data_IF_607482277027
#
_entry.id   IF_607482277027
#
_cell.length_a   1.000
_cell.length_b   1.000
_cell.length_c   1.000
_cell.angle_alpha   90.00
_cell.angle_beta   90.00
_cell.angle_gamma   90.00
#
_symmetry.space_group_name_H-M   'P 1'
#
loop_
_entity.id
_entity.type
_entity.pdbx_description
1 polymer ?
#
# COMPACT_ATOMS: atom_id res chain seq x y z
N UNK A 1 2.10 -1.80 -33.85
CA UNK A 1 1.33 -0.74 -33.53
C UNK A 1 1.72 -0.70 -31.80
N UNK A 2 2.39 -0.04 -30.89
CA UNK A 2 2.93 -0.77 -29.66
C UNK A 2 1.34 0.01 -28.67
N UNK A 3 0.64 -1.27 -27.79
CA UNK A 3 -0.37 -0.39 -27.08
C UNK A 3 0.23 0.24 -26.02
N UNK A 4 -0.21 2.05 -25.90
CA UNK A 4 0.50 2.44 -24.58
C UNK A 4 -0.80 2.17 -24.04
N UNK A 5 -0.51 0.91 -22.60
CA UNK A 5 -1.26 1.18 -21.69
C UNK A 5 -0.88 2.50 -20.80
N UNK A 6 -1.85 3.09 -20.98
CA UNK A 6 -1.94 4.47 -20.32
C UNK A 6 -2.36 4.50 -18.71
N UNK A 7 -1.71 4.81 -17.94
CA UNK A 7 -2.21 5.21 -16.43
C UNK A 7 -3.74 5.18 -16.21
N UNK A 8 -4.30 5.87 -16.59
CA UNK A 8 -5.39 5.93 -16.79
C UNK A 8 -6.73 4.41 -16.98
N UNK A 9 -5.81 3.55 -17.99
CA UNK A 9 -6.62 2.45 -18.27
C UNK A 9 -6.54 1.23 -16.74
N UNK A 10 -5.63 1.76 -15.59
CA UNK A 10 -4.81 0.85 -14.56
C UNK A 10 -5.78 1.33 -13.70
N UNK A 11 -5.87 3.13 -13.68
CA UNK A 11 -6.79 3.55 -12.66
C UNK A 11 -8.44 2.99 -13.12
N UNK A 12 -8.62 2.72 -14.02
CA UNK A 12 -10.19 2.50 -14.11
C UNK A 12 -10.74 1.01 -13.82
N UNK A 13 -9.35 -0.37 -13.35
CA UNK A 13 -10.15 -1.09 -13.21
C UNK A 13 -9.73 -1.14 -11.64
N UNK A 14 -9.42 -0.24 -10.84
CA UNK A 14 -8.69 -0.24 -9.61
C UNK A 14 -10.25 -0.54 -8.91
N UNK A 15 -11.23 0.14 -9.58
CA UNK A 15 -12.53 0.48 -8.63
C UNK A 15 -12.85 -0.69 -7.63
N UNK A 16 -13.19 -2.09 -8.15
CA UNK A 16 -13.32 -3.18 -7.46
C UNK A 16 -12.07 -4.48 -6.70
N UNK A 17 -11.53 -3.92 -6.04
CA UNK A 17 -10.98 -4.98 -5.05
C UNK A 17 -12.39 -6.10 -4.64
N UNK A 18 -12.31 -7.08 -4.40
CA UNK A 18 -13.45 -7.49 -3.71
C UNK A 18 -12.79 -7.90 -2.32
N UNK A 19 -13.82 -6.87 -1.51
CA UNK A 19 -13.35 -7.61 -0.02
C UNK A 19 -12.09 -6.86 0.78
N UNK A 20 -12.08 -5.43 0.01
CA UNK A 20 -11.17 -4.37 0.30
C UNK A 20 -11.86 -3.99 1.38
N UNK A 21 -11.29 -3.39 2.39
CA UNK A 21 -11.59 -2.37 3.52
C UNK A 21 -12.30 -1.58 3.02
N UNK A 22 -12.89 -0.42 3.41
CA UNK A 22 -13.12 1.00 3.14
C UNK A 22 -12.14 2.00 3.36
N UNK A 23 -11.19 1.91 4.77
CA UNK A 23 -10.07 2.42 4.37
C UNK A 23 -9.09 2.66 3.48
N UNK A 24 -8.60 1.17 3.29
CA UNK A 24 -7.88 1.14 2.33
C UNK A 24 -7.88 1.42 0.55
N UNK A 25 -9.49 1.41 0.35
CA UNK A 25 -10.34 2.09 -0.58
C UNK A 25 -9.80 3.46 -0.47
N UNK A 26 -10.02 3.93 0.20
CA UNK A 26 -9.86 5.84 0.99
C UNK A 26 -9.06 6.20 0.54
N UNK A 27 -7.72 5.06 1.15
CA UNK A 27 -6.13 5.48 0.83
C UNK A 27 -5.66 5.18 -0.70
N UNK A 28 -6.00 4.04 -1.52
CA UNK A 28 -6.06 4.16 -3.00
C UNK A 28 -6.80 5.36 -3.48
N UNK A 29 -7.77 5.23 -3.17
CA UNK A 29 -8.26 6.76 -3.98
C UNK A 29 -7.48 8.04 -3.45
N UNK A 30 -6.91 8.52 -2.19
CA UNK A 30 -6.26 9.46 -1.99
C UNK A 30 -4.74 9.40 -2.35
N UNK A 31 -4.12 8.34 -3.13
CA UNK A 31 -2.97 7.79 -3.62
C UNK A 31 -2.74 8.23 -5.25
N UNK A 32 -4.34 8.28 -5.84
CA UNK A 32 -4.29 8.35 -7.30
C UNK A 32 -4.81 10.11 -7.37
N UNK A 33 -5.39 10.47 -6.27
CA UNK A 33 -5.84 12.32 -6.71
C UNK A 33 -4.46 13.17 -6.15
N UNK A 34 -3.51 12.19 -5.06
CA UNK A 34 -2.27 12.91 -4.80
C UNK A 34 -1.15 13.21 -6.66
N UNK A 35 -1.67 12.04 -7.18
CA UNK A 35 -0.74 12.35 -8.41
C UNK A 35 -1.54 13.54 -9.48
N UNK A 36 -2.81 13.70 -9.38
CA UNK A 36 -3.69 14.75 -10.21
C UNK A 36 -2.69 16.12 -9.62
N UNK A 37 -3.11 16.05 -8.33
CA UNK A 37 -2.51 17.24 -8.00
C UNK A 37 -1.27 17.94 -8.05
N UNK A 38 -0.69 19.36 -8.48
CA UNK A 38 0.38 19.70 -8.44
C UNK A 38 0.78 20.35 -7.18
N UNK A 39 1.09 19.69 -6.64
CA UNK A 39 1.73 20.02 -5.23
C UNK A 39 3.15 20.39 -5.03
N UNK A 40 3.93 21.31 -4.44
CA UNK A 40 5.06 21.26 -3.90
C UNK A 40 5.83 19.88 -3.47
N UNK A 41 7.01 19.59 -4.16
CA UNK A 41 7.73 18.61 -4.05
C UNK A 41 7.84 17.86 -2.55
N UNK A 42 7.84 19.08 -1.43
CA UNK A 42 7.95 18.96 -0.18
C UNK A 42 6.63 18.12 0.40
N UNK A 43 5.45 18.94 -0.19
CA UNK A 43 4.28 18.64 -0.02
C UNK A 43 3.36 16.95 -0.58
N UNK A 44 4.59 16.97 -1.42
CA UNK A 44 4.10 15.37 -2.27
C UNK A 44 4.67 14.55 -1.53
N UNK A 45 5.88 14.52 -1.20
CA UNK A 45 6.72 13.68 -0.44
C UNK A 45 6.11 13.22 1.07
N UNK A 46 5.52 13.70 1.73
CA UNK A 46 4.91 14.58 3.46
C UNK A 46 3.59 13.42 2.99
N UNK A 47 2.51 13.79 1.75
CA UNK A 47 1.66 13.14 1.98
C UNK A 47 1.78 11.86 1.18
N UNK A 48 2.48 11.67 0.32
CA UNK A 48 2.94 10.25 -0.35
C UNK A 48 3.45 9.34 0.89
N UNK A 49 3.90 10.09 1.80
CA UNK A 49 4.82 9.19 2.72
C UNK A 49 3.52 8.98 3.98
N UNK A 50 2.65 9.98 4.46
CA UNK A 50 1.46 9.73 5.67
C UNK A 50 0.95 8.53 4.61
N UNK A 51 0.64 9.13 3.57
CA UNK A 51 -0.53 7.63 3.05
C UNK A 51 0.10 6.31 2.84
N UNK A 52 1.01 6.19 2.22
CA UNK A 52 1.76 4.81 2.07
C UNK A 52 1.96 4.12 3.62
N UNK A 53 2.48 4.90 4.67
CA UNK A 53 2.56 4.26 5.86
C UNK A 53 1.64 3.78 6.69
N UNK A 54 0.24 4.64 6.38
CA UNK A 54 -0.95 4.66 6.51
C UNK A 54 -1.84 2.98 6.12
N UNK A 55 -1.55 3.41 4.71
CA UNK A 55 -2.03 1.55 4.22
C UNK A 55 -1.22 0.95 4.56
N UNK A 56 0.23 0.94 4.83
CA UNK A 56 1.08 -0.22 5.41
C UNK A 56 0.45 -0.54 6.90
N UNK A 57 0.19 0.20 7.76
CA UNK A 57 -0.59 0.33 9.20
C UNK A 57 -1.85 -0.71 8.79
N UNK A 58 -2.92 -0.54 7.93
CA UNK A 58 -4.27 -0.92 7.62
C UNK A 58 -3.84 -2.33 7.09
N UNK A 59 -2.89 -2.56 6.21
CA UNK A 59 -2.77 -3.88 5.61
C UNK A 59 -2.78 -4.63 6.71
N UNK A 60 -1.43 -4.28 7.68
CA UNK A 60 -0.83 -4.95 9.05
C UNK A 60 -2.14 -5.30 9.63
N UNK A 61 -3.04 -4.51 9.94
CA UNK A 61 -4.24 -4.66 10.77
C UNK A 61 -5.22 -5.87 10.23
N UNK A 62 -5.19 -6.02 8.70
CA UNK A 62 -6.09 -6.98 8.31
C UNK A 62 -5.49 -7.94 8.71
N UNK A 63 -4.23 -8.45 9.01
CA UNK A 63 -3.51 -9.96 9.48
C UNK A 63 -4.42 -10.73 10.01
N UNK A 64 -5.01 -12.05 9.46
CA UNK A 64 -5.85 -12.57 10.77
C UNK A 64 -5.17 -13.80 10.50
N UNK A 65 -4.79 -14.72 12.01
CA UNK A 65 -4.10 -16.07 11.77
C UNK A 65 -2.79 -15.91 11.36
N UNK A 66 -2.13 -14.71 10.78
CA UNK A 66 -0.89 -15.10 10.83
C UNK A 66 -0.74 -15.02 8.94
N UNK A 67 -1.84 -15.05 8.58
CA UNK A 67 -2.47 -14.68 6.80
C UNK A 67 -2.47 -13.10 6.35
N UNK A 68 -2.03 -12.58 5.57
CA UNK A 68 -2.22 -11.52 5.27
C UNK A 68 -4.03 -11.80 4.01
N UNK A 69 -4.63 -11.10 4.09
CA UNK A 69 -5.73 -11.42 3.23
C UNK A 69 -5.59 -10.80 1.76
N UNK A 70 -5.54 -11.87 0.87
CA UNK A 70 -5.42 -11.17 -0.60
C UNK A 70 -6.50 -9.89 -1.00
N UNK A 71 -7.11 -9.39 -1.02
CA UNK A 71 -7.71 -7.94 -1.13
C UNK A 71 -6.65 -7.23 -0.13
N UNK A 72 -6.17 -7.50 0.59
CA UNK A 72 -5.19 -6.56 1.40
C UNK A 72 -3.91 -6.18 0.53
N UNK A 73 -3.14 -7.27 0.39
CA UNK A 73 -1.97 -7.99 -0.97
C UNK A 73 -2.15 -7.13 -1.75
N UNK A 74 -3.51 -7.32 -2.72
CA UNK A 74 -3.98 -6.86 -4.08
C UNK A 74 -3.78 -5.40 -4.09
N UNK A 75 -4.41 -4.63 -3.03
CA UNK A 75 -4.28 -3.35 -2.48
C UNK A 75 -2.94 -2.76 -2.11
N UNK A 76 -1.83 -3.37 -1.90
CA UNK A 76 -0.78 -3.07 -1.72
C UNK A 76 -0.11 -3.20 -3.55
N UNK A 77 -0.32 -4.14 -4.00
CA UNK A 77 0.67 -4.47 -5.29
C UNK A 77 -0.08 -3.03 -6.28
N UNK A 78 -1.42 -2.55 -5.89
CA UNK A 78 -1.85 -1.67 -6.35
C UNK A 78 -1.67 0.31 -6.51
N UNK A 79 -1.13 0.29 -5.44
CA UNK A 79 -0.34 0.84 -4.26
C UNK A 79 1.06 1.10 -4.78
N UNK A 80 1.90 0.28 -5.11
CA UNK A 80 3.02 0.22 -5.71
C UNK A 80 3.28 0.45 -7.30
N UNK A 81 2.53 0.33 -8.24
CA UNK A 81 1.84 0.69 -9.40
C UNK A 81 1.26 1.97 -9.54
N UNK A 82 0.62 2.76 -8.27
CA UNK A 82 0.47 3.81 -8.80
C UNK A 82 1.20 4.91 -8.37
N UNK A 83 2.20 4.40 -7.23
CA UNK A 83 3.44 5.20 -6.72
C UNK A 83 4.52 5.35 -7.59
N UNK A 84 4.83 4.43 -8.71
CA UNK A 84 5.61 3.92 -9.49
C UNK A 84 5.50 4.75 -10.52
N UNK A 85 4.32 4.89 -11.01
CA UNK A 85 3.33 5.40 -12.17
C UNK A 85 3.72 6.81 -11.97
N UNK A 86 3.19 7.45 -11.20
CA UNK A 86 3.40 8.91 -11.03
C UNK A 86 4.55 9.60 -10.04
N UNK A 87 5.06 9.18 -9.29
CA UNK A 87 5.55 9.71 -8.73
C UNK A 87 7.39 9.60 -9.11
N UNK A 88 7.91 8.72 -9.81
CA UNK A 88 8.96 8.05 -10.50
C UNK A 88 9.92 7.74 -8.74
N UNK A 89 11.34 8.44 -9.29
CA UNK A 89 12.03 8.07 -8.47
C UNK A 89 12.14 8.49 -6.79
N UNK A 90 11.07 9.36 -6.80
CA UNK A 90 11.27 9.82 -5.05
C UNK A 90 10.07 8.93 -4.67
N UNK A 91 8.81 8.11 -6.11
CA UNK A 91 8.07 7.55 -5.27
C UNK A 91 8.73 6.27 -4.49
N UNK A 92 9.75 5.56 -5.40
CA UNK A 92 10.87 4.74 -4.99
C UNK A 92 11.19 4.50 -3.71
N UNK A 93 12.05 5.76 -3.40
CA UNK A 93 11.98 5.97 -1.47
C UNK A 93 11.20 5.81 -1.27
N UNK A 94 10.12 6.57 -0.97
CA UNK A 94 9.00 6.41 -0.15
C UNK A 94 8.49 4.88 0.11
N UNK A 95 8.16 4.21 -1.51
CA UNK A 95 7.85 3.11 -1.20
C UNK A 95 8.66 1.71 -0.27
N UNK A 96 10.23 1.66 -0.40
CA UNK A 96 10.92 1.30 -0.24
C UNK A 96 10.63 1.45 1.42
N UNK A 97 10.62 2.54 1.98
CA UNK A 97 10.82 2.88 3.29
C UNK A 97 9.06 2.37 3.99
N UNK A 98 8.03 2.55 3.36
CA UNK A 98 6.69 2.44 3.51
C UNK A 98 6.70 0.52 3.48
N UNK A 99 7.23 0.01 2.80
CA UNK A 99 7.23 -1.55 2.54
C UNK A 99 8.11 -2.34 3.20
N UNK A 100 9.16 -1.76 3.80
CA UNK A 100 10.33 -2.04 4.67
C UNK A 100 9.52 -1.92 6.19
N UNK A 101 8.76 -0.82 6.39
CA UNK A 101 8.36 -0.58 7.61
C UNK A 101 6.72 -2.33 7.69
N UNK A 102 6.06 -2.00 6.40
CA UNK A 102 5.36 -3.23 6.61
C UNK A 102 5.70 -4.42 6.79
N UNK A 103 7.19 -4.94 6.35
CA UNK A 103 7.95 -6.21 6.17
C UNK A 103 8.12 -5.92 8.25
N UNK A 104 8.38 -5.64 8.36
CA UNK A 104 8.92 -5.36 10.01
C UNK A 104 7.78 -5.58 10.83
N UNK A 105 6.15 -4.84 10.63
CA UNK A 105 5.34 -4.88 11.19
C UNK A 105 4.46 -6.62 10.99
N UNK A 106 4.87 -7.20 9.77
CA UNK A 106 4.30 -8.70 9.57
C UNK A 106 5.53 -9.29 9.92
N UNK A 107 6.60 -9.26 10.40
CA UNK A 107 7.67 -10.18 10.93
C UNK A 107 7.20 -9.92 12.45
N UNK A 108 6.53 -8.79 13.23
CA UNK A 108 6.52 -8.54 14.65
C UNK A 108 5.35 -9.10 14.97
N UNK A 109 4.33 -9.17 13.81
CA UNK A 109 2.85 -9.94 14.11
C UNK A 109 2.99 -11.64 14.20
N UNK A 110 3.91 -11.93 12.88
CA UNK A 110 3.95 -13.52 13.01
C UNK A 110 5.29 -13.86 14.41
N UNK A 111 6.03 -13.12 14.66
CA UNK A 111 6.83 -13.74 16.16
C UNK A 111 6.08 -13.51 17.53
N UNK A 112 5.29 -12.33 17.78
CA UNK A 112 4.36 -12.22 18.90
C UNK A 112 3.17 -13.88 18.86
N UNK A 113 2.91 -14.42 17.90
CA UNK A 113 2.33 -15.80 17.95
C UNK A 113 2.78 -16.94 18.15
N UNK A 114 4.24 -16.93 18.38
CA UNK A 114 4.97 -18.36 18.76
C UNK A 114 4.44 -17.95 19.92
N UNK A 115 4.00 -19.15 20.66
CA UNK A 115 3.48 -19.48 21.86
C UNK A 115 4.81 -19.77 22.62
N UNK A 116 5.87 -19.25 23.42
CA UNK A 116 6.82 -19.90 24.13
C UNK A 116 5.72 -21.01 25.12
N UNK A 117 6.02 -22.01 24.57
CA UNK A 117 5.81 -23.13 25.34
C UNK A 117 5.30 -23.54 27.02
N UNK A 118 4.27 -23.82 27.10
CA UNK A 118 3.23 -24.35 28.18
C UNK A 118 3.95 -25.98 28.06
N UNK A 119 5.53 -25.74 28.92
CA UNK A 119 5.13 -27.30 29.48
C UNK A 119 4.48 -27.79 30.54
N UNK A 120 3.87 -28.50 30.81
CA UNK A 120 3.25 -29.47 31.56
C UNK A 120 4.52 -29.50 32.50
#
# INVERSE_FOLDING_TARGET
MKEQFTAATLAANHSEIPGLTPGLAESLAALTELGKHRLSASEEHEHLWFTLHDMAQQIADTVQDSALPLSSFRAWIVASHIVHAQFGSRGEVAWGRASGALAARLTNISLRREPGNVQT
#
